data_IF_254292482411
#
_entry.id   IF_254292482411
#
_cell.length_a   1.000
_cell.length_b   1.000
_cell.length_c   1.000
_cell.angle_alpha   90.00
_cell.angle_beta   90.00
_cell.angle_gamma   90.00
#
_symmetry.space_group_name_H-M   'P 1'
#
loop_
_entity.id
_entity.type
_entity.pdbx_description
1 polymer ?
#
# COMPACT_ATOMS: atom_id res chain seq x y z
N UNK A 1 -2.19 1.60 -6.49
CA UNK A 1 -1.86 2.90 -6.46
C UNK A 1 -0.40 2.46 -6.45
N UNK A 2 -0.31 3.46 -7.58
CA UNK A 2 1.24 3.53 -7.46
C UNK A 2 2.18 5.23 -7.09
N UNK A 3 2.78 4.90 -5.85
CA UNK A 3 3.56 6.04 -5.38
C UNK A 3 5.08 5.68 -5.85
N UNK A 4 5.75 6.91 -5.54
CA UNK A 4 7.31 6.90 -5.76
C UNK A 4 7.98 7.60 -4.91
N UNK A 5 7.36 8.15 -4.15
CA UNK A 5 7.99 8.92 -3.02
C UNK A 5 7.32 8.20 -1.79
N UNK A 6 8.07 7.89 -0.72
CA UNK A 6 8.13 7.23 0.61
C UNK A 6 7.16 8.07 2.07
N UNK A 7 7.01 9.09 1.74
CA UNK A 7 5.64 9.68 2.20
C UNK A 7 4.49 9.31 1.58
N UNK A 8 4.26 8.95 0.28
CA UNK A 8 2.59 8.83 -0.35
C UNK A 8 2.66 7.40 -0.18
N UNK A 9 4.05 6.37 -0.23
CA UNK A 9 3.61 5.25 0.29
C UNK A 9 3.32 4.45 1.79
N UNK A 10 3.49 5.56 2.45
CA UNK A 10 3.31 5.47 4.13
C UNK A 10 2.14 5.72 4.38
N UNK A 11 1.54 6.98 3.61
CA UNK A 11 0.02 7.19 3.51
C UNK A 11 -1.42 6.25 3.25
N UNK A 12 -0.78 5.84 1.55
CA UNK A 12 -1.37 4.62 0.92
C UNK A 12 -1.34 3.44 2.05
N UNK A 13 -0.21 2.91 2.38
CA UNK A 13 0.09 1.91 3.26
C UNK A 13 -1.25 1.66 4.76
N UNK A 14 -0.89 3.13 5.32
CA UNK A 14 -1.42 3.61 6.31
C UNK A 14 -3.11 3.34 6.31
N UNK A 15 -3.62 4.01 4.82
CA UNK A 15 -5.18 3.57 4.36
C UNK A 15 -5.71 2.58 4.12
N UNK A 16 -4.94 1.61 3.34
CA UNK A 16 -5.02 0.59 3.26
C UNK A 16 -5.24 -0.72 4.40
N UNK A 17 -4.90 -0.16 5.75
CA UNK A 17 -4.39 -0.90 6.66
C UNK A 17 -5.53 -0.64 7.81
N UNK A 18 -6.10 0.63 7.62
CA UNK A 18 -7.03 1.79 8.85
C UNK A 18 -8.48 1.42 8.18
N UNK A 19 -8.39 1.34 7.30
CA UNK A 19 -9.52 1.90 5.91
C UNK A 19 -9.79 3.58 6.49
N UNK A 20 -9.27 4.26 6.57
CA UNK A 20 -9.15 5.89 6.70
C UNK A 20 -8.27 6.37 6.81
N UNK A 21 -8.03 8.42 6.54
CA UNK A 21 -6.78 9.28 6.10
C UNK A 21 -6.29 9.03 7.71
N UNK A 22 -6.74 8.81 8.90
CA UNK A 22 -6.66 9.60 9.93
C UNK A 22 -4.89 8.08 10.60
N UNK A 23 -5.17 7.20 9.65
CA UNK A 23 -4.11 6.14 10.30
C UNK A 23 -4.61 5.61 11.40
N UNK A 24 -5.76 5.72 12.08
CA UNK A 24 -6.52 4.92 13.09
C UNK A 24 -7.23 3.55 13.38
N UNK A 25 -6.06 2.25 13.62
CA UNK A 25 -6.88 1.41 13.41
C UNK A 25 -8.00 1.41 14.28
N UNK A 26 -9.40 1.28 13.73
CA UNK A 26 -9.96 0.52 14.48
C UNK A 26 -10.10 -1.00 15.06
N UNK A 27 -10.61 -1.50 15.69
CA UNK A 27 -10.13 -2.95 16.15
C UNK A 27 -11.76 -3.56 16.96
N UNK A 28 -12.71 -4.43 16.20
CA UNK A 28 -13.57 -5.43 17.03
C UNK A 28 -12.88 -6.09 18.62
N UNK A 29 -14.11 -6.28 19.05
CA UNK A 29 -13.63 -6.87 20.65
C UNK A 29 -12.42 -8.09 20.34
N UNK A 30 -12.37 -8.96 19.17
CA UNK A 30 -11.54 -10.08 19.09
C UNK A 30 -10.17 -9.38 18.70
N UNK A 31 -9.52 -7.85 18.19
CA UNK A 31 -9.12 -7.38 18.37
C UNK A 31 -8.29 -7.54 16.35
N UNK A 32 -9.51 -7.74 15.80
CA UNK A 32 -9.70 -7.81 14.57
C UNK A 32 -9.57 -6.43 13.88
N UNK A 33 -8.44 -5.72 13.06
CA UNK A 33 -8.88 -4.84 12.39
C UNK A 33 -9.81 -4.26 11.35
N UNK A 34 -11.07 -3.17 11.86
CA UNK A 34 -11.82 -2.91 10.92
C UNK A 34 -11.35 -2.38 9.68
N UNK A 35 -11.54 -3.02 8.64
CA UNK A 35 -11.26 -1.97 7.40
C UNK A 35 -12.50 -2.51 6.06
N UNK A 36 -12.33 -1.51 5.52
CA UNK A 36 -13.10 -1.77 4.05
C UNK A 36 -12.27 -2.32 2.99
N UNK A 37 -10.86 -2.99 3.47
CA UNK A 37 -9.71 -3.43 2.39
C UNK A 37 -9.29 -4.47 2.94
N UNK A 38 -9.29 -5.74 2.00
CA UNK A 38 -8.77 -6.41 1.53
C UNK A 38 -7.45 -6.20 1.12
N UNK A 39 -6.11 -6.75 1.66
CA UNK A 39 -4.96 -6.50 1.00
C UNK A 39 -4.48 -7.26 0.00
N UNK A 40 -4.53 -7.17 -1.23
CA UNK A 40 -4.07 -8.25 -2.48
C UNK A 40 -2.64 -8.98 -2.50
N UNK A 41 -1.70 -7.51 -1.96
CA UNK A 41 -0.14 -8.42 -1.88
C UNK A 41 0.51 -7.68 -0.57
N UNK A 42 0.32 -7.98 0.23
CA UNK A 42 1.38 -7.78 1.66
C UNK A 42 2.55 -7.33 1.69
N UNK A 43 3.34 -7.81 0.68
CA UNK A 43 4.31 -7.37 0.24
C UNK A 43 4.39 -6.30 -0.78
N UNK A 44 4.97 -4.98 -0.95
CA UNK A 44 5.14 -3.94 -1.59
C UNK A 44 5.78 -4.24 -3.20
N UNK A 45 5.04 -4.44 -4.46
CA UNK A 45 5.35 -4.21 -5.46
C UNK A 45 6.22 -3.42 -5.98
N UNK A 46 7.36 -4.01 -6.42
CA UNK A 46 8.73 -3.31 -6.69
C UNK A 46 9.26 -3.54 -8.09
N UNK A 47 9.78 -2.58 -9.32
CA UNK A 47 9.97 -3.03 -10.69
C UNK A 47 11.47 -3.66 -10.34
N UNK A 48 11.15 -4.51 -11.46
CA UNK A 48 12.81 -5.48 -12.05
C UNK A 48 13.72 -5.10 -12.12
N UNK A 49 14.76 -5.04 -12.24
CA UNK A 49 16.41 -4.85 -12.56
C UNK A 49 16.00 -4.42 -13.98
N UNK A 50 15.31 -5.00 -15.24
CA UNK A 50 14.93 -4.91 -16.42
C UNK A 50 14.54 -3.90 -16.67
N UNK A 51 13.22 -3.56 -16.00
CA UNK A 51 12.01 -2.52 -15.88
C UNK A 51 12.93 -1.13 -15.43
N UNK A 52 14.16 -1.23 -14.09
CA UNK A 52 14.28 -0.05 -13.98
C UNK A 52 15.84 0.27 -15.08
N UNK A 53 16.33 -0.38 -15.94
CA UNK A 53 17.08 -0.04 -17.36
C UNK A 53 16.85 -0.10 -17.97
N UNK A 54 15.42 -0.27 -18.60
CA UNK A 54 14.43 0.53 -19.68
C UNK A 54 14.06 1.98 -19.37
N UNK A 55 13.50 1.77 -17.68
CA UNK A 55 13.21 3.27 -17.39
C UNK A 55 13.31 3.22 -15.98
N UNK A 56 14.70 4.07 -15.96
CA UNK A 56 14.83 5.02 -14.80
C UNK A 56 14.09 5.34 -13.99
N UNK A 57 12.94 6.01 -14.30
CA UNK A 57 12.54 6.50 -13.90
C UNK A 57 11.63 5.64 -12.76
N UNK A 58 11.38 4.44 -13.19
CA UNK A 58 10.57 3.51 -12.69
C UNK A 58 10.95 3.01 -11.03
N UNK A 59 12.49 3.37 -10.94
CA UNK A 59 13.45 2.84 -9.67
C UNK A 59 12.49 3.10 -8.23
N UNK A 60 11.63 4.50 -8.31
CA UNK A 60 10.99 4.46 -6.79
C UNK A 60 9.53 4.37 -6.40
N UNK A 61 9.03 3.52 -7.58
CA UNK A 61 7.79 3.17 -7.91
C UNK A 61 7.67 2.42 -6.94
N UNK A 62 6.37 2.21 -6.10
CA UNK A 62 5.73 1.28 -5.60
C UNK A 62 4.50 0.49 -5.51
N UNK A 63 4.13 -0.48 -6.00
CA UNK A 63 2.96 -0.35 -6.25
C UNK A 63 1.98 -1.22 -4.96
N UNK A 64 1.21 -0.88 -4.58
CA UNK A 64 0.06 -1.43 -3.52
C UNK A 64 -1.28 -1.63 -4.46
N UNK A 65 -1.85 -2.83 -3.64
CA UNK A 65 -3.06 -3.39 -4.51
C UNK A 65 -4.36 -3.04 -3.13
N UNK A 66 -5.60 -2.90 -3.24
CA UNK A 66 -6.06 -3.39 -2.36
C UNK A 66 -7.66 -3.43 -2.56
N UNK A 67 -8.37 -4.73 -2.36
CA UNK A 67 -9.75 -5.17 -2.99
C UNK A 67 -10.81 -4.24 -1.65
N UNK A 68 -11.90 -4.25 -2.27
CA UNK A 68 -12.69 -3.67 -1.24
C UNK A 68 -14.17 -4.68 -0.79
N UNK A 69 -14.05 -4.90 0.22
CA UNK A 69 -14.57 -5.98 0.94
C UNK A 69 -16.39 -6.05 0.47
#
# INVERSE_FOLDING_TARGET
VISYHSLEDRMVKNFFRSGNFEGTLVKDFFGNVETPFELVNRKVIVPSEEEQRMNPRSRSAKLRIAMKL
#
